data_IF_031873016559
#
_entry.id   IF_031873016559
#
_cell.length_a   1.000
_cell.length_b   1.000
_cell.length_c   1.000
_cell.angle_alpha   90.00
_cell.angle_beta   90.00
_cell.angle_gamma   90.00
#
_symmetry.space_group_name_H-M   'P 1'
#
loop_
_entity.id
_entity.type
_entity.pdbx_description
1 polymer ?
#
# COMPACT_ATOMS: atom_id res chain seq x y z
N UNK A 1 2.39 -2.69 4.39
CA UNK A 1 2.27 -4.22 5.36
C UNK A 1 1.89 -5.10 4.41
N UNK A 2 2.49 -6.88 4.49
CA UNK A 2 2.81 -7.84 3.39
C UNK A 2 2.35 -8.80 4.61
N UNK A 3 2.41 -10.13 3.41
CA UNK A 3 1.95 -11.87 3.73
C UNK A 3 3.25 -12.25 5.09
N UNK A 4 3.35 -12.99 5.86
CA UNK A 4 4.46 -13.06 6.62
C UNK A 4 5.55 -13.92 5.80
N UNK A 5 4.90 -14.61 4.94
CA UNK A 5 5.89 -15.61 3.91
C UNK A 5 6.21 -14.52 3.28
N UNK A 6 6.56 -13.29 2.32
CA UNK A 6 6.78 -12.63 1.71
C UNK A 6 8.04 -11.88 2.46
N UNK A 7 8.93 -11.66 1.31
CA UNK A 7 10.33 -10.79 2.00
C UNK A 7 9.76 -9.15 1.75
N UNK A 8 9.97 -8.21 2.12
CA UNK A 8 9.87 -7.02 2.82
C UNK A 8 9.74 -6.07 1.22
N UNK A 9 10.64 -6.59 0.26
CA UNK A 9 11.26 -5.89 -0.67
C UNK A 9 10.82 -6.37 -1.99
N UNK A 10 9.95 -7.75 -1.94
CA UNK A 10 9.35 -8.84 -2.97
C UNK A 10 8.39 -8.11 -3.57
N UNK A 11 8.24 -7.30 -4.56
CA UNK A 11 7.48 -6.54 -5.74
C UNK A 11 6.35 -8.15 -6.55
N UNK A 12 5.36 -7.59 -6.35
CA UNK A 12 4.05 -8.74 -6.71
C UNK A 12 4.56 -8.25 -8.40
N UNK A 13 4.78 -10.46 -8.83
CA UNK A 13 4.70 -10.23 -10.15
C UNK A 13 3.31 -10.50 -10.75
N UNK A 14 2.10 -9.87 -10.54
CA UNK A 14 0.79 -9.99 -10.72
C UNK A 14 -0.01 -11.26 -10.73
N UNK A 15 0.15 -11.30 -8.74
CA UNK A 15 -0.50 -12.28 -8.03
C UNK A 15 -1.61 -11.69 -7.84
N UNK A 16 -3.09 -12.35 -7.61
CA UNK A 16 -3.98 -11.72 -6.97
C UNK A 16 -5.20 -11.16 -7.36
N UNK A 17 -6.06 -10.26 -7.39
CA UNK A 17 -7.02 -9.42 -8.26
C UNK A 17 -6.47 -8.34 -8.35
N UNK A 18 -6.96 -7.60 -9.73
CA UNK A 18 -6.68 -6.66 -10.03
C UNK A 18 -6.50 -5.49 -8.81
N UNK A 19 -5.43 -4.30 -9.03
CA UNK A 19 -5.63 -3.67 -7.93
C UNK A 19 -5.43 -1.87 -8.97
N UNK A 20 -5.41 -0.64 -7.86
CA UNK A 20 -6.07 0.41 -8.52
C UNK A 20 -4.96 0.99 -9.34
N UNK A 21 -3.47 0.75 -9.11
CA UNK A 21 -2.15 0.72 -10.48
C UNK A 21 -1.69 -0.66 -10.54
N UNK A 22 -2.36 -1.65 -10.87
CA UNK A 22 -1.69 -3.20 -11.15
C UNK A 22 -2.65 -3.89 -11.65
N UNK A 23 -2.25 -4.75 -12.41
CA UNK A 23 -1.23 -4.86 -13.26
C UNK A 23 -1.14 -4.45 -14.60
N UNK A 24 -0.26 -3.93 -15.36
CA UNK A 24 -0.18 -4.05 -16.57
C UNK A 24 1.31 -4.27 -17.31
N UNK A 25 1.85 -3.89 -18.65
CA UNK A 25 2.83 -3.97 -19.12
C UNK A 25 2.53 -5.50 -20.14
N UNK A 26 3.46 -6.09 -20.90
CA UNK A 26 3.87 -7.51 -21.51
C UNK A 26 5.37 -7.77 -21.38
N UNK A 27 5.94 -8.49 -20.51
CA UNK A 27 5.51 -9.08 -19.32
C UNK A 27 5.10 -8.35 -17.97
N UNK A 28 4.53 -8.28 -17.52
CA UNK A 28 3.90 -7.64 -16.49
C UNK A 28 4.85 -7.21 -15.63
N UNK A 29 4.68 -5.82 -15.85
CA UNK A 29 5.73 -5.06 -14.71
C UNK A 29 5.44 -5.07 -13.05
N UNK A 30 5.93 -6.10 -12.33
CA UNK A 30 5.69 -6.20 -10.72
C UNK A 30 5.23 -4.81 -9.95
N UNK A 31 4.72 -4.57 -9.08
CA UNK A 31 4.19 -3.73 -8.42
C UNK A 31 4.60 -3.57 -6.65
N UNK A 32 5.18 -2.74 -5.96
CA UNK A 32 5.55 -2.68 -4.58
C UNK A 32 4.54 -1.49 -4.27
N UNK A 33 2.92 -1.60 -3.35
CA UNK A 33 2.55 -0.89 -2.68
C UNK A 33 3.07 -0.98 -1.03
N UNK A 34 3.10 0.56 -1.07
CA UNK A 34 3.57 1.32 0.63
C UNK A 34 2.77 2.42 0.92
N UNK A 35 3.14 2.73 2.20
CA UNK A 35 2.09 3.92 2.69
C UNK A 35 3.54 4.51 3.34
N UNK A 36 2.79 6.30 3.85
CA UNK A 36 4.41 6.76 4.41
C UNK A 36 4.34 6.63 5.84
N UNK A 37 2.70 6.21 6.41
CA UNK A 37 3.05 6.04 8.41
C UNK A 37 2.40 4.53 8.23
N UNK A 38 2.57 4.25 9.26
CA UNK A 38 1.87 3.05 9.63
C UNK A 38 0.32 3.09 9.75
N UNK A 39 0.05 4.36 10.07
CA UNK A 39 -1.70 4.41 10.52
C UNK A 39 -2.44 4.33 8.74
N UNK A 40 -1.50 4.69 8.00
CA UNK A 40 -1.92 4.83 6.17
C UNK A 40 -1.59 2.86 5.76
N UNK A 41 -0.67 2.49 6.32
CA UNK A 41 -0.50 1.23 5.82
C UNK A 41 -1.52 -0.15 6.71
N UNK A 42 -1.85 0.52 7.97
CA UNK A 42 -3.17 -0.38 8.13
C UNK A 42 -3.96 -0.01 7.55
N UNK A 43 -4.90 1.42 7.44
CA UNK A 43 -5.69 2.02 7.19
C UNK A 43 -6.40 1.36 5.40
N UNK A 44 -5.22 1.10 4.60
CA UNK A 44 -5.17 0.56 2.98
C UNK A 44 -5.25 -1.02 3.38
N UNK A 45 -4.95 -1.58 4.16
CA UNK A 45 -4.26 -2.84 4.27
C UNK A 45 -5.51 -4.15 5.30
N UNK A 46 -5.70 -3.48 6.48
CA UNK A 46 -6.63 -4.20 7.14
C UNK A 46 -7.91 -3.41 7.48
N UNK A 47 -8.00 -2.14 7.40
CA UNK A 47 -9.61 -1.23 7.57
C UNK A 47 -9.71 -1.15 6.50
N UNK A 48 -9.29 -1.69 5.17
CA UNK A 48 -10.21 -1.03 3.51
C UNK A 48 -11.77 -1.79 3.76
N UNK A 49 -12.11 -2.28 4.10
CA UNK A 49 -13.47 -3.11 4.20
C UNK A 49 -14.07 -3.21 5.18
N UNK A 50 -13.38 -2.16 6.49
CA UNK A 50 -14.35 -1.66 7.28
C UNK A 50 -15.27 -0.46 6.97
N UNK A 51 -16.57 -0.30 7.32
CA UNK A 51 -17.28 0.69 7.71
C UNK A 51 -16.39 1.69 8.25
N UNK A 52 -16.54 3.12 8.34
CA UNK A 52 -15.90 4.62 8.84
C UNK A 52 -16.74 4.27 10.54
N UNK A 53 -17.98 3.52 10.41
CA UNK A 53 -18.71 4.31 11.64
C UNK A 53 -17.92 3.03 12.92
N UNK A 54 -17.07 2.20 12.36
CA UNK A 54 -16.26 1.21 12.87
C UNK A 54 -16.48 -0.54 12.98
N UNK A 55 -16.20 -1.38 13.12
CA UNK A 55 -16.47 -2.37 12.98
C UNK A 55 -15.64 -3.51 14.25
N UNK A 56 -15.38 -4.70 13.29
CA UNK A 56 -14.65 -6.08 14.10
C UNK A 56 -13.80 -5.99 12.89
N UNK A 57 -12.27 -6.20 13.47
CA UNK A 57 -11.30 -6.98 12.23
C UNK A 57 -10.88 -8.17 12.92
N UNK A 58 -11.22 -9.42 12.35
CA UNK A 58 -11.07 -10.56 12.50
C UNK A 58 -9.67 -10.82 12.35
N UNK A 59 -9.33 -11.87 13.57
CA UNK A 59 -7.99 -12.39 13.63
C UNK A 59 -7.41 -12.92 12.34
N UNK A 60 -7.91 -13.85 11.63
CA UNK A 60 -7.45 -14.34 10.62
C UNK A 60 -7.15 -13.35 9.04
N UNK A 61 -7.58 -12.21 9.38
CA UNK A 61 -7.59 -10.79 8.30
C UNK A 61 -5.91 -10.26 8.79
N UNK A 62 -5.92 -10.62 9.77
CA UNK A 62 -4.32 -9.66 10.20
C UNK A 62 -2.58 -10.31 11.02
N UNK A 63 -3.56 -11.79 11.52
CA UNK A 63 -2.51 -12.42 12.08
C UNK A 63 -1.51 -12.99 11.22
N UNK A 64 -1.82 -13.18 9.60
CA UNK A 64 -0.44 -13.74 9.05
C UNK A 64 0.27 -12.19 8.50
N UNK A 65 -0.18 -11.41 8.75
CA UNK A 65 0.07 -9.96 8.23
C UNK A 65 1.74 -9.22 8.74
N UNK A 66 2.90 -8.94 8.71
CA UNK A 66 3.54 -8.37 9.30
C UNK A 66 3.76 -7.12 8.36
N UNK A 67 3.80 -5.92 9.69
CA UNK A 67 4.32 -4.52 9.24
C UNK A 67 5.43 -4.28 9.21
N UNK A 68 6.24 -3.68 8.39
CA UNK A 68 7.67 -3.44 8.18
C UNK A 68 8.19 -2.09 7.58
N UNK A 69 9.14 -1.45 7.89
CA UNK A 69 9.74 -0.52 7.47
C UNK A 69 10.94 -0.57 5.99
N UNK A 70 10.59 0.20 5.20
CA UNK A 70 11.29 0.35 3.78
C UNK A 70 12.25 1.19 3.76
N UNK A 71 13.61 1.79 3.97
CA UNK A 71 14.21 2.56 3.81
C UNK A 71 14.09 2.90 1.93
N UNK A 72 14.23 4.00 1.73
CA UNK A 72 14.88 4.61 0.41
C UNK A 72 16.15 4.47 0.63
N UNK A 73 16.75 4.05 -0.48
CA UNK A 73 17.97 4.02 -0.59
C UNK A 73 18.45 5.15 -1.52
N UNK A 74 17.83 5.64 -2.52
CA UNK A 74 18.64 6.64 -3.71
C UNK A 74 17.24 7.27 -4.06
N UNK A 75 17.03 8.51 -5.00
CA UNK A 75 16.18 9.21 -5.75
C UNK A 75 15.32 8.49 -6.25
N UNK A 76 14.18 8.76 -5.89
CA UNK A 76 12.94 8.10 -7.01
C UNK A 76 12.00 9.38 -7.20
N UNK A 77 11.62 9.46 -8.65
CA UNK A 77 10.92 9.92 -9.56
C UNK A 77 9.70 9.31 -9.56
N UNK A 78 8.08 9.87 -8.76
CA UNK A 78 7.16 9.87 -8.82
C UNK A 78 6.16 10.63 -9.11
N UNK A 79 4.73 9.93 -9.80
CA UNK A 79 4.02 10.90 -10.14
C UNK A 79 2.92 11.45 -9.17
N UNK A 80 2.61 12.58 -9.02
CA UNK A 80 1.83 13.56 -7.85
C UNK A 80 0.68 12.89 -8.45
N UNK A 81 -0.11 12.24 -7.80
CA UNK A 81 -1.63 11.89 -7.85
C UNK A 81 -2.37 12.48 -6.71
N UNK A 82 -2.03 13.67 -6.23
CA UNK A 82 -2.93 14.10 -5.36
C UNK A 82 -2.37 15.99 -5.30
N UNK A 83 -3.38 16.62 -4.49
CA UNK A 83 -3.53 18.42 -4.57
C UNK A 83 -3.59 18.78 -5.81
N UNK A 84 -2.20 19.91 -6.30
CA UNK A 84 -2.33 20.37 -7.64
C UNK A 84 -1.80 19.45 -8.79
N UNK A 85 -1.27 18.45 -8.72
CA UNK A 85 -1.14 17.31 -9.16
C UNK A 85 -2.13 17.07 -10.34
N UNK A 86 -3.22 16.59 -9.12
CA UNK A 86 -4.75 15.96 -10.24
C UNK A 86 -4.99 17.32 -11.12
N UNK A 87 -5.01 18.97 -10.19
CA UNK A 87 -5.31 19.76 -11.47
C UNK A 87 -4.58 19.43 -12.41
N UNK A 88 -3.38 19.48 -12.39
CA UNK A 88 -2.29 19.82 -13.86
C UNK A 88 -2.89 18.67 -14.95
N UNK A 89 -3.11 17.05 -14.43
CA UNK A 89 -3.56 16.00 -14.76
C UNK A 89 -5.22 16.50 -15.37
N UNK A 90 -5.62 17.67 -15.39
CA UNK A 90 -7.60 17.67 -14.89
C UNK A 90 -8.35 16.82 -14.81
N UNK A 91 -8.35 15.69 -13.42
CA UNK A 91 -8.67 14.76 -12.99
C UNK A 91 -9.13 14.84 -11.60
N UNK A 92 -9.95 14.24 -10.85
CA UNK A 92 -10.35 14.49 -9.74
C UNK A 92 -9.70 13.32 -8.95
N UNK A 93 -10.26 13.67 -7.38
CA UNK A 93 -9.43 11.91 -6.83
C UNK A 93 -10.56 10.84 -6.47
N UNK A 94 -11.76 11.05 -6.90
CA UNK A 94 -12.57 10.22 -6.98
C UNK A 94 -12.78 9.30 -8.10
N UNK A 95 -12.12 9.85 -9.48
CA UNK A 95 -12.17 9.59 -10.86
C UNK A 95 -10.80 8.07 -10.93
N UNK A 96 -9.52 9.13 -10.22
CA UNK A 96 -7.85 8.34 -10.10
C UNK A 96 -8.14 7.66 -8.69
N UNK A 97 -8.47 8.37 -7.95
CA UNK A 97 -7.24 7.48 -6.32
C UNK A 97 -8.07 7.56 -5.64
N UNK A 98 -9.59 7.83 -4.99
CA UNK A 98 -10.60 7.54 -4.81
C UNK A 98 -12.12 6.41 -5.12
N UNK A 99 -12.05 6.24 -6.56
CA UNK A 99 -12.85 5.65 -6.65
C UNK A 99 -13.15 4.10 -6.67
N UNK A 100 -13.94 3.62 -7.08
CA UNK A 100 -14.41 1.91 -6.38
C UNK A 100 -13.29 0.85 -7.17
N UNK A 101 -13.45 -0.36 -7.08
CA UNK A 101 -12.35 -0.79 -6.97
C UNK A 101 -13.32 -1.59 -8.99
N UNK A 102 -14.18 -0.98 -9.59
CA UNK A 102 -14.67 -1.12 -11.07
C UNK A 102 -14.29 0.05 -11.89
N UNK A 103 -13.27 0.64 -11.14
CA UNK A 103 -12.31 1.82 -12.08
C UNK A 103 -11.00 1.29 -12.02
N UNK A 104 -10.66 0.42 -11.68
CA UNK A 104 -9.01 -0.08 -11.29
C UNK A 104 -8.61 -0.59 -13.25
N UNK A 105 -9.55 -0.55 -14.37
CA UNK A 105 -8.77 -0.91 -15.80
C UNK A 105 -8.67 0.63 -16.00
N UNK A 106 -9.18 1.75 -15.50
CA UNK A 106 -9.20 2.75 -16.47
C UNK A 106 -7.87 3.67 -15.49
N UNK A 107 -7.68 3.37 -14.02
CA UNK A 107 -6.62 4.04 -13.44
C UNK A 107 -5.18 3.38 -13.18
N UNK A 108 -5.19 1.98 -14.00
CA UNK A 108 -3.91 1.06 -14.50
C UNK A 108 -3.47 1.43 -15.69
N UNK A 109 -4.38 2.39 -16.67
CA UNK A 109 -3.85 3.09 -17.99
C UNK A 109 -3.28 4.11 -17.17
N UNK A 110 -3.19 5.24 -16.61
CA UNK A 110 -2.39 5.81 -15.72
C UNK A 110 -1.06 5.28 -15.25
N UNK A 111 -0.90 4.48 -14.38
CA UNK A 111 0.08 4.15 -14.63
C UNK A 111 1.16 2.97 -15.24
N UNK A 112 0.43 2.40 -16.39
CA UNK A 112 1.65 2.35 -17.68
C UNK A 112 1.73 3.55 -18.33
N UNK A 113 0.71 4.78 -18.20
CA UNK A 113 1.37 5.65 -18.92
C UNK A 113 2.85 6.65 -17.79
N UNK A 114 2.80 6.66 -16.80
CA UNK A 114 2.94 7.00 -15.82
C UNK A 114 4.88 6.23 -16.06
N UNK A 115 5.10 5.25 -16.24
CA UNK A 115 5.69 3.80 -16.04
C UNK A 115 6.21 4.36 -18.23
N UNK A 116 5.56 4.29 -18.67
CA UNK A 116 6.30 4.89 -20.22
C UNK A 116 7.11 6.22 -20.18
N UNK A 117 7.20 6.95 -19.00
CA UNK A 117 7.54 8.28 -19.32
C UNK A 117 8.76 8.29 -18.34
N UNK A 118 9.03 6.95 -17.76
CA UNK A 118 10.43 7.15 -16.75
C UNK A 118 10.05 7.05 -15.67
N UNK A 119 8.88 7.25 -15.06
CA UNK A 119 8.77 7.72 -13.50
C UNK A 119 8.89 6.50 -12.97
N UNK A 120 9.39 6.42 -11.56
CA UNK A 120 9.47 4.74 -10.30
C UNK A 120 8.33 4.62 -10.30
N UNK A 121 7.35 5.05 -9.88
CA UNK A 121 5.86 5.14 -9.54
C UNK A 121 5.02 6.32 -9.15
N UNK A 122 4.00 5.94 -8.06
CA UNK A 122 2.86 7.08 -8.08
C UNK A 122 2.53 7.23 -6.72
N UNK A 123 2.28 8.61 -6.04
CA UNK A 123 2.24 8.67 -5.14
C UNK A 123 0.61 9.38 -5.55
N UNK A 124 -0.10 9.14 -4.03
CA UNK A 124 -1.06 9.77 -3.92
C UNK A 124 -2.25 9.88 -2.64
N UNK A 125 -3.04 10.62 -2.11
CA UNK A 125 -3.36 10.73 -0.27
C UNK A 125 -3.87 9.21 -0.60
N UNK A 126 -4.15 8.99 1.02
CA UNK A 126 -4.73 7.87 1.42
C UNK A 126 -6.06 7.94 1.68
N UNK A 127 -7.25 7.57 0.62
CA UNK A 127 -8.69 7.46 0.89
C UNK A 127 -8.87 7.54 2.87
N UNK A 128 -8.36 6.19 2.81
CA UNK A 128 -8.64 5.61 4.47
C UNK A 128 -7.71 6.54 5.58
N UNK A 129 -6.55 7.26 5.22
CA UNK A 129 -5.81 8.05 5.98
C UNK A 129 -5.39 9.21 5.03
N UNK A 130 -6.63 10.35 5.25
CA UNK A 130 -6.01 11.41 4.19
C UNK A 130 -5.23 12.35 4.96
N UNK A 131 -4.74 11.96 5.62
CA UNK A 131 -3.58 13.04 5.98
C UNK A 131 -1.84 12.40 5.73
N UNK A 132 -2.12 11.16 5.14
CA UNK A 132 -0.91 10.60 4.71
C UNK A 132 -0.55 9.72 3.36
N UNK A 133 0.33 9.60 3.35
CA UNK A 133 0.02 9.18 1.25
C UNK A 133 0.45 7.95 1.25
N UNK A 134 -0.11 7.17 0.48
CA UNK A 134 0.48 5.89 -0.34
C UNK A 134 1.16 6.36 -1.61
N UNK A 135 1.64 4.97 -2.19
CA UNK A 135 2.54 4.90 -3.17
C UNK A 135 2.54 3.30 -3.85
N UNK A 136 2.54 3.20 -5.21
CA UNK A 136 2.70 2.21 -5.64
C UNK A 136 4.20 2.43 -6.36
N UNK A 137 5.46 1.10 -6.74
CA UNK A 137 6.19 1.40 -7.17
C UNK A 137 6.38 0.17 -8.43
N UNK A 138 6.96 0.44 -9.35
CA UNK A 138 7.57 -0.34 -10.72
C UNK A 138 8.93 -0.62 -10.37
N UNK A 139 8.48 -2.60 -9.86
CA UNK A 139 9.97 -3.45 -10.22
C UNK A 139 10.68 -3.50 -10.93
N UNK A 140 10.73 -3.44 -11.74
CA UNK A 140 11.73 -3.61 -13.19
C UNK A 140 12.31 -2.32 -12.68
N UNK A 141 12.14 -1.00 -12.21
CA UNK A 141 12.70 0.32 -12.26
C UNK A 141 12.98 -0.01 -10.28
N UNK A 142 12.80 -0.80 -9.68
CA UNK A 142 12.99 -0.33 -8.53
C UNK A 142 13.60 -1.76 -7.48
N UNK A 143 13.47 -2.97 -8.08
CA UNK A 143 14.02 -3.85 -7.53
C UNK A 143 15.19 -4.84 -8.41
N UNK A 144 16.58 -3.45 -8.62
CA UNK A 144 17.42 -3.68 -9.31
C UNK A 144 18.51 -4.74 -8.03
N UNK A 145 18.69 -5.69 -8.46
CA UNK A 145 19.80 -6.29 -7.36
C UNK A 145 20.85 -5.70 -7.09
N UNK A 146 21.93 -4.87 -8.14
CA UNK A 146 23.00 -4.09 -7.31
C UNK A 146 22.85 -2.82 -6.89
N UNK A 147 21.17 -2.39 -7.21
CA UNK A 147 21.12 -0.78 -6.42
C UNK A 147 19.36 -1.00 -6.33
N UNK A 148 18.86 -1.28 -5.26
CA UNK A 148 18.04 -1.64 -4.95
C UNK A 148 17.45 -0.52 -4.08
N UNK A 149 16.03 -0.06 -5.03
CA UNK A 149 15.43 1.63 -4.07
C UNK A 149 14.91 1.18 -2.59
N UNK A 150 15.30 -0.32 -2.35
CA UNK A 150 14.76 -0.06 -0.96
C UNK A 150 15.26 -1.25 -0.30
N UNK A 151 15.71 -1.39 0.96
CA UNK A 151 15.90 -1.84 1.86
C UNK A 151 15.05 -1.84 3.28
N UNK A 152 15.12 -2.91 3.81
CA UNK A 152 13.98 -3.53 4.85
C UNK A 152 14.82 -2.66 5.72
N UNK A 153 14.37 -2.04 7.23
CA UNK A 153 14.31 -1.42 8.45
C UNK A 153 14.81 -2.11 9.37
N UNK A 154 15.80 -3.12 9.90
CA UNK A 154 15.86 -4.56 10.76
C UNK A 154 15.67 -4.41 11.69
N UNK A 155 15.09 -2.97 12.27
CA UNK A 155 15.23 -1.97 13.53
C UNK A 155 13.49 -1.83 14.03
N UNK A 156 12.92 -2.00 12.76
CA UNK A 156 11.37 -1.48 12.66
C UNK A 156 10.50 -2.74 11.92
N UNK A 157 10.09 -3.88 12.60
CA UNK A 157 8.99 -4.82 12.44
C UNK A 157 7.90 -5.05 12.99
N UNK A 158 6.81 -5.38 12.85
CA UNK A 158 5.36 -5.81 13.73
C UNK A 158 4.71 -7.12 13.01
N UNK A 159 4.67 -7.87 14.02
CA UNK A 159 4.68 -9.10 13.61
C UNK A 159 3.38 -9.56 14.07
N UNK A 160 1.85 -9.60 13.38
CA UNK A 160 0.63 -9.38 14.34
C UNK A 160 0.26 -11.25 14.67
N UNK A 161 0.97 -11.97 14.57
CA UNK A 161 0.94 -13.47 15.37
C UNK A 161 1.39 -13.00 16.89
N UNK A 162 2.52 -12.21 16.97
CA UNK A 162 2.94 -12.09 18.44
C UNK A 162 1.94 -10.93 19.12
N UNK A 163 1.87 -11.63 20.41
CA UNK A 163 0.87 -10.85 21.61
C UNK A 163 1.16 -9.12 21.91
N UNK A 164 2.26 -9.07 21.64
CA UNK A 164 2.91 -7.81 21.72
C UNK A 164 2.43 -7.36 20.76
N UNK A 165 2.13 -7.69 19.97
CA UNK A 165 1.99 -6.59 18.15
C UNK A 165 0.50 -6.86 17.94
N UNK A 166 -0.18 -7.47 18.49
CA UNK A 166 -1.67 -7.50 18.42
C UNK A 166 -2.13 -6.44 19.56
N UNK A 167 -1.59 -6.18 20.41
CA UNK A 167 -1.84 -5.17 21.42
C UNK A 167 -2.00 -3.64 21.01
N UNK A 168 -0.87 -3.39 20.44
CA UNK A 168 -0.75 -2.59 19.62
C UNK A 168 -0.85 -2.11 18.63
N UNK A 169 -1.59 -3.17 17.95
CA UNK A 169 -2.51 -2.70 17.01
C UNK A 169 -4.31 -2.73 17.42
N UNK A 170 -4.08 -2.95 18.70
CA UNK A 170 -5.46 -2.63 19.20
C UNK A 170 -5.61 -1.47 19.79
N UNK A 171 -4.34 -0.98 20.27
CA UNK A 171 -4.15 0.44 21.07
C UNK A 171 -4.46 1.53 19.80
N UNK A 172 -4.16 0.81 18.40
CA UNK A 172 -4.09 1.99 17.18
C UNK A 172 -5.22 1.66 16.51
N UNK A 173 -6.50 0.80 16.50
CA UNK A 173 -7.72 0.33 16.06
C UNK A 173 -8.70 1.17 16.78
N UNK A 174 -8.89 1.61 18.46
CA UNK A 174 -9.57 1.54 19.13
C UNK A 174 -10.07 2.81 18.74
N UNK A 175 -9.12 4.25 18.58
CA UNK A 175 -9.73 5.34 18.42
C UNK A 175 -10.51 5.48 17.26
N UNK A 176 -10.32 4.63 15.87
CA UNK A 176 -10.80 4.26 14.66
C UNK A 176 -12.42 3.83 15.60
N UNK A 177 -12.87 3.15 16.72
CA UNK A 177 -13.75 2.10 16.59
C UNK A 177 -13.99 0.91 16.20
N UNK A 178 -12.78 0.47 15.59
CA UNK A 178 -12.65 -1.18 15.42
C UNK A 178 -11.80 -1.63 16.65
N UNK A 179 -12.98 -2.90 16.34
CA UNK A 179 -12.39 -4.19 17.40
C UNK A 179 -11.68 -5.03 17.02
N UNK A 180 -10.53 -5.20 17.57
CA UNK A 180 -9.44 -6.14 17.19
C UNK A 180 -9.80 -7.34 17.55
N UNK A 181 -10.69 -8.50 17.18
CA UNK A 181 -10.64 -9.99 17.62
C UNK A 181 -9.46 -10.59 17.62
N UNK A 182 -8.83 -11.19 18.70
CA UNK A 182 -7.42 -12.34 19.10
C UNK A 182 -8.16 -13.56 18.76
N UNK A 183 -7.67 -14.01 19.06
CA UNK A 183 -7.62 -15.93 18.61
C UNK A 183 -8.47 -16.10 20.03
N UNK A 184 -9.84 -16.98 19.79
CA UNK A 184 -9.94 -17.65 21.23
C UNK A 184 -9.29 -18.72 21.68
N UNK A 185 -8.96 -18.66 23.09
CA UNK A 185 -8.58 -19.61 23.83
C UNK A 185 -8.65 -21.04 23.52
#
# INVERSE_FOLDING_TARGET
MLSATRTATDFNPGFGAPTRFGFFGDPVVPILYAAETEDAAIAETLLHDIPVEGGALPYDQYASKVLVRLKVTRTLRVGILHGTGLRRLKVTAGELTAGPASSYRATVRWAEAAHSVGLDGLVWMSRMCNDAKAYVFFGDRCAGERSPAFIQDPTHARIFASPADQIWLIDRCAPLHVDVLIEPA
#
